data_IF_254463603053
#
_entry.id   IF_254463603053
#
_cell.length_a   1.000
_cell.length_b   1.000
_cell.length_c   1.000
_cell.angle_alpha   90.00
_cell.angle_beta   90.00
_cell.angle_gamma   90.00
#
_symmetry.space_group_name_H-M   'P 1'
#
loop_
_entity.id
_entity.type
_entity.pdbx_description
1 polymer ?
#
# COMPACT_ATOMS: atom_id res chain seq x y z
N UNK A 1 -1.56 18.38 9.80
CA UNK A 1 -0.65 18.49 8.82
C UNK A 1 -1.84 19.34 8.04
N UNK A 2 -1.52 20.84 7.74
CA UNK A 2 -0.46 21.59 8.43
C UNK A 2 0.27 22.13 6.70
N UNK A 3 0.08 23.03 6.42
CA UNK A 3 0.10 23.34 4.94
C UNK A 3 1.52 23.63 4.94
N UNK A 4 2.71 22.77 5.25
CA UNK A 4 4.38 22.78 5.11
C UNK A 4 4.79 21.66 4.31
N UNK A 5 3.90 20.70 3.73
CA UNK A 5 4.89 20.11 2.40
C UNK A 5 4.19 20.04 1.22
N UNK A 6 5.25 20.06 0.35
CA UNK A 6 5.39 20.36 -1.23
C UNK A 6 5.50 18.43 -1.64
N UNK A 7 4.62 18.27 -1.98
CA UNK A 7 4.30 16.77 -2.78
C UNK A 7 4.43 17.25 -4.39
N UNK A 8 5.94 16.27 -4.71
CA UNK A 8 6.06 16.23 -6.27
C UNK A 8 5.35 14.31 -6.86
N UNK A 9 4.59 14.66 -7.72
CA UNK A 9 4.02 13.37 -7.91
C UNK A 9 4.57 13.03 -9.78
N UNK A 10 5.48 11.99 -9.81
CA UNK A 10 5.93 11.34 -11.21
C UNK A 10 5.32 10.48 -11.36
N UNK A 11 4.50 10.81 -12.92
CA UNK A 11 3.78 9.46 -13.13
C UNK A 11 4.44 9.24 -14.94
N UNK A 12 5.23 7.76 -14.92
CA UNK A 12 6.00 7.52 -16.35
C UNK A 12 5.41 6.25 -16.20
N UNK A 13 4.63 6.54 -16.85
CA UNK A 13 4.22 4.35 -17.88
C UNK A 13 4.61 4.00 -18.52
N UNK A 14 4.94 2.90 -18.68
CA UNK A 14 6.24 2.07 -19.73
C UNK A 14 7.56 2.42 -19.35
N UNK A 15 7.64 3.53 -18.48
CA UNK A 15 9.56 4.04 -18.66
C UNK A 15 9.85 2.46 -17.89
N UNK A 16 11.58 2.36 -18.50
CA UNK A 16 12.58 1.27 -17.92
C UNK A 16 12.67 2.14 -16.81
N UNK A 17 13.21 0.89 -16.22
CA UNK A 17 13.42 0.87 -14.43
C UNK A 17 14.90 1.80 -14.42
N UNK A 18 15.76 1.62 -15.24
CA UNK A 18 17.14 2.17 -15.72
C UNK A 18 16.34 4.27 -15.39
N UNK A 19 16.02 3.89 -16.22
CA UNK A 19 14.74 5.71 -16.28
C UNK A 19 14.63 5.96 -15.35
N UNK A 20 13.62 5.27 -14.52
CA UNK A 20 13.27 5.81 -13.33
C UNK A 20 13.84 5.76 -12.22
N UNK A 21 14.99 5.62 -11.60
CA UNK A 21 15.91 5.57 -11.24
C UNK A 21 16.95 6.57 -11.09
N UNK A 22 17.29 7.04 -12.66
CA UNK A 22 17.95 8.05 -12.78
C UNK A 22 17.28 9.32 -12.77
N UNK A 23 15.71 9.23 -12.99
CA UNK A 23 15.06 10.33 -12.25
C UNK A 23 15.17 10.72 -10.86
N UNK A 24 14.63 9.53 -10.02
CA UNK A 24 14.62 9.48 -8.96
C UNK A 24 15.94 9.88 -8.41
N UNK A 25 16.83 9.75 -8.42
CA UNK A 25 18.68 10.25 -8.33
C UNK A 25 18.35 11.89 -8.59
N UNK A 26 17.99 12.49 -9.95
CA UNK A 26 17.75 13.64 -10.21
C UNK A 26 17.04 14.31 -9.50
N UNK A 27 15.90 14.05 -8.97
CA UNK A 27 14.23 14.57 -8.43
C UNK A 27 15.08 14.56 -6.67
N UNK A 28 15.73 13.30 -6.17
CA UNK A 28 16.31 13.51 -4.69
C UNK A 28 17.28 14.40 -4.49
N UNK A 29 18.02 14.78 -5.66
CA UNK A 29 19.35 15.72 -5.22
C UNK A 29 19.47 16.80 -3.99
N UNK A 30 18.05 17.61 -4.03
CA UNK A 30 17.91 18.43 -2.76
C UNK A 30 17.24 17.70 -1.75
N UNK A 31 17.32 16.72 -1.33
CA UNK A 31 16.02 15.98 -0.09
C UNK A 31 17.44 16.13 0.84
N UNK A 32 16.72 16.13 2.09
CA UNK A 32 17.47 15.93 3.27
C UNK A 32 17.15 15.16 4.09
N UNK A 33 17.83 14.08 5.53
CA UNK A 33 17.18 13.26 5.88
C UNK A 33 16.13 13.08 6.52
N UNK A 34 15.15 14.32 6.49
CA UNK A 34 14.31 14.57 7.29
C UNK A 34 12.95 14.26 6.00
N UNK A 35 13.59 14.04 4.75
CA UNK A 35 12.11 14.04 3.66
C UNK A 35 11.74 12.62 3.21
N UNK A 36 10.71 12.03 3.24
CA UNK A 36 10.63 10.73 2.46
C UNK A 36 10.25 10.41 1.23
N UNK A 37 10.55 9.78 0.82
CA UNK A 37 10.22 9.25 -1.24
C UNK A 37 9.37 8.21 -0.95
N UNK A 38 8.42 8.13 -1.07
CA UNK A 38 8.07 6.64 -1.98
C UNK A 38 7.65 6.63 -3.13
N UNK A 39 8.20 5.88 -3.49
CA UNK A 39 8.32 4.69 -5.36
C UNK A 39 7.52 3.68 -4.99
N UNK A 40 6.56 4.20 -5.80
CA UNK A 40 5.25 2.84 -6.21
C UNK A 40 5.81 2.73 -7.36
N UNK A 41 6.07 1.43 -7.60
CA UNK A 41 6.93 0.96 -8.99
C UNK A 41 5.40 0.07 -9.79
N UNK A 42 5.43 0.27 -11.03
CA UNK A 42 3.86 -0.22 -11.59
C UNK A 42 4.72 -1.04 -12.60
N UNK A 43 4.94 -2.63 -13.10
CA UNK A 43 5.02 -3.44 -13.57
C UNK A 43 4.53 -4.59 -13.80
N UNK A 44 3.32 -4.58 -13.47
CA UNK A 44 2.48 -6.05 -13.48
C UNK A 44 1.64 -5.84 -14.39
N UNK A 45 1.32 -6.39 -15.32
CA UNK A 45 0.71 -6.86 -16.43
C UNK A 45 0.48 -8.10 -15.96
N UNK A 46 1.04 -8.50 -15.00
CA UNK A 46 0.74 -10.36 -14.75
C UNK A 46 0.46 -10.48 -13.67
N UNK A 47 0.20 -9.67 -12.56
CA UNK A 47 0.06 -9.39 -10.98
C UNK A 47 -0.65 -8.53 -10.30
N UNK A 48 -1.95 -9.15 -9.79
CA UNK A 48 -3.04 -8.31 -9.36
C UNK A 48 -2.32 -7.93 -8.01
N UNK A 49 -2.23 -6.61 -7.90
CA UNK A 49 -1.64 -5.96 -6.71
C UNK A 49 -2.84 -5.47 -5.58
N UNK A 50 -3.01 -5.86 -4.69
CA UNK A 50 -3.87 -5.48 -3.55
C UNK A 50 -2.99 -4.98 -2.23
N UNK A 51 -3.58 -3.29 -2.00
CA UNK A 51 -3.43 -2.42 -1.22
C UNK A 51 -4.49 -2.79 0.02
N UNK A 52 -3.44 -2.73 1.15
CA UNK A 52 -4.13 -2.96 3.01
C UNK A 52 -4.24 -1.15 2.78
N UNK A 53 -5.47 -0.94 3.71
CA UNK A 53 -5.64 0.47 3.54
C UNK A 53 -4.78 0.37 5.44
N UNK A 54 -4.28 1.75 5.16
CA UNK A 54 -4.10 2.38 6.58
C UNK A 54 -4.84 2.18 7.60
N UNK A 55 -4.52 1.72 8.58
CA UNK A 55 -5.47 1.53 10.13
C UNK A 55 -5.41 2.72 10.79
N UNK A 56 -6.63 3.47 11.37
CA UNK A 56 -6.42 4.56 12.19
C UNK A 56 -5.78 4.53 13.72
N UNK A 57 -4.81 5.24 13.58
CA UNK A 57 -3.96 5.66 15.23
C UNK A 57 -5.07 5.51 15.99
N UNK A 58 -4.85 5.18 17.37
CA UNK A 58 -5.83 5.17 18.13
C UNK A 58 -4.78 5.76 19.15
N UNK A 59 -3.68 5.98 19.16
CA UNK A 59 -2.85 6.24 20.05
C UNK A 59 -2.07 7.56 19.78
N UNK A 60 -2.54 7.99 18.44
CA UNK A 60 -2.39 9.17 17.67
C UNK A 60 -3.42 10.06 16.75
N UNK A 61 -4.62 9.82 17.48
CA UNK A 61 -5.73 10.64 16.65
C UNK A 61 -5.71 11.54 15.72
N UNK A 62 -5.00 12.75 15.94
CA UNK A 62 -4.50 13.96 14.98
C UNK A 62 -4.00 13.34 13.93
N UNK A 63 -2.84 12.11 13.52
CA UNK A 63 -2.56 11.55 12.32
C UNK A 63 -3.94 11.00 11.36
N UNK A 64 -5.07 11.01 11.82
CA UNK A 64 -6.06 10.43 11.62
C UNK A 64 -6.63 10.94 10.10
N UNK A 65 -6.41 12.46 9.71
CA UNK A 65 -6.94 12.95 8.94
C UNK A 65 -5.92 12.78 7.87
N UNK A 66 -4.83 12.96 7.87
CA UNK A 66 -3.39 11.99 6.38
C UNK A 66 -4.15 10.31 6.28
N UNK A 67 -4.31 9.68 7.49
CA UNK A 67 -4.29 7.89 6.82
C UNK A 67 -5.65 8.19 6.63
N UNK A 68 -6.65 8.98 6.50
CA UNK A 68 -8.04 9.05 5.42
C UNK A 68 -7.58 9.57 3.99
N UNK A 69 -7.07 10.65 3.85
CA UNK A 69 -6.12 10.79 2.57
C UNK A 69 -5.50 9.80 2.29
N UNK A 70 -4.55 9.32 2.61
CA UNK A 70 -4.30 8.05 2.07
C UNK A 70 -4.79 7.58 1.75
N UNK A 71 -5.79 6.40 2.48
CA UNK A 71 -6.28 5.74 1.87
C UNK A 71 -7.16 6.27 1.17
N UNK A 72 -7.76 7.41 0.79
CA UNK A 72 -8.66 8.26 -0.51
C UNK A 72 -7.93 8.14 -1.88
N UNK A 73 -6.63 8.18 -1.57
CA UNK A 73 -5.68 8.17 -3.16
C UNK A 73 -5.29 6.98 -3.53
N UNK A 74 -5.76 6.10 -2.03
CA UNK A 74 -5.44 4.46 -2.37
C UNK A 74 -6.63 4.08 -2.99
N UNK A 75 -8.14 4.60 -2.96
CA UNK A 75 -9.55 4.17 -3.50
C UNK A 75 -8.96 4.48 -5.22
N UNK A 76 -8.35 5.15 -5.75
CA UNK A 76 -8.17 5.81 -7.25
C UNK A 76 -7.73 4.25 -7.97
N UNK A 77 -7.99 3.41 -7.65
CA UNK A 77 -7.67 2.01 -8.67
C UNK A 77 -7.63 1.89 -9.74
N UNK A 78 -6.74 1.26 -10.49
CA UNK A 78 -7.54 0.79 -12.15
C UNK A 78 -7.21 -0.68 -12.08
N UNK A 79 -8.12 -1.69 -12.94
CA UNK A 79 -8.19 -2.55 -13.06
C UNK A 79 -7.21 -3.90 -12.48
N UNK A 80 -6.04 -3.78 -12.55
CA UNK A 80 -5.19 -4.53 -11.53
C UNK A 80 -4.62 -4.56 -10.57
N UNK A 81 -5.37 -3.22 -9.80
CA UNK A 81 -4.79 -2.73 -8.78
C UNK A 81 -6.15 -2.62 -7.63
N UNK A 82 -6.07 -3.06 -6.65
CA UNK A 82 -6.89 -3.38 -5.78
C UNK A 82 -6.80 -2.69 -4.51
N UNK A 83 -7.70 -2.08 -3.53
CA UNK A 83 -8.12 -1.33 -1.52
C UNK A 83 -8.71 -2.60 -1.27
N UNK A 84 -8.22 -2.81 0.07
CA UNK A 84 -8.53 -3.66 0.89
C UNK A 84 -8.96 -2.51 1.66
N UNK A 85 -10.45 -2.41 2.26
CA UNK A 85 -10.87 -1.69 3.22
C UNK A 85 -10.79 -2.06 4.66
N UNK A 86 -10.43 -1.23 5.65
CA UNK A 86 -10.10 -1.61 6.79
C UNK A 86 -10.50 -0.74 7.71
N UNK A 87 -11.52 0.11 7.52
CA UNK A 87 -12.47 0.92 8.32
C UNK A 87 -13.15 0.48 8.92
N UNK A 88 -13.69 -0.73 8.94
CA UNK A 88 -14.70 -2.06 9.49
C UNK A 88 -13.56 -2.50 10.83
N UNK A 89 -12.46 -2.04 11.05
CA UNK A 89 -11.84 -2.42 11.86
C UNK A 89 -11.57 -1.30 13.36
N UNK A 90 -12.33 -1.87 14.36
CA UNK A 90 -12.83 -1.17 15.07
C UNK A 90 -11.74 -0.75 16.55
N UNK A 91 -11.99 0.10 17.74
CA UNK A 91 -11.35 0.25 18.30
C UNK A 91 -10.53 -0.76 19.48
N UNK A 92 -11.69 -1.89 19.94
CA UNK A 92 -11.43 -2.80 20.65
C UNK A 92 -10.79 -3.90 20.17
N UNK A 93 -10.39 -3.87 18.48
CA UNK A 93 -9.69 -4.58 17.80
C UNK A 93 -8.15 -4.40 17.81
N UNK A 94 -7.84 -3.36 18.40
CA UNK A 94 -6.70 -2.60 18.09
C UNK A 94 -5.79 -2.94 19.95
N UNK A 95 -4.88 -3.18 19.71
CA UNK A 95 -4.12 -3.50 21.72
C UNK A 95 -4.12 -2.05 22.32
N UNK A 96 -4.37 -1.83 23.73
CA UNK A 96 -4.50 -1.42 24.67
C UNK A 96 -4.08 0.29 23.80
N UNK A 97 -2.64 0.07 23.92
CA UNK A 97 -1.98 1.04 23.19
C UNK A 97 -2.52 2.12 21.88
N UNK A 98 -2.79 0.65 21.07
CA UNK A 98 -3.60 1.31 20.07
C UNK A 98 -3.40 1.86 18.38
N UNK A 99 -1.89 1.07 18.57
CA UNK A 99 -0.85 1.13 17.71
C UNK A 99 -1.02 -0.22 16.56
N UNK A 100 -1.04 -0.91 17.25
CA UNK A 100 -0.54 -2.34 16.71
C UNK A 100 -2.67 -3.01 16.66
N UNK A 101 -2.34 -3.91 15.86
CA UNK A 101 -4.06 -5.44 16.35
C UNK A 101 -3.96 -6.06 17.32
N UNK A 102 -4.75 -5.98 18.25
CA UNK A 102 -4.75 -7.32 18.97
C UNK A 102 -5.16 -8.73 18.11
N UNK A 103 -4.97 -9.92 18.76
CA UNK A 103 -5.53 -11.12 18.41
C UNK A 103 -7.29 -11.24 17.57
N UNK A 104 -8.00 -10.25 18.00
CA UNK A 104 -9.29 -10.41 17.21
C UNK A 104 -9.29 -9.30 16.25
N UNK A 105 -8.62 -8.37 16.05
CA UNK A 105 -8.13 -7.52 14.90
C UNK A 105 -7.32 -8.32 13.69
N UNK A 106 -6.23 -8.96 14.23
CA UNK A 106 -5.69 -9.80 13.48
C UNK A 106 -6.47 -10.92 12.55
N UNK A 107 -7.18 -11.88 13.52
CA UNK A 107 -8.62 -12.35 12.32
C UNK A 107 -9.05 -11.77 11.69
N UNK A 108 -9.61 -10.37 11.63
CA UNK A 108 -10.14 -9.49 11.25
C UNK A 108 -10.02 -9.48 10.00
N UNK A 109 -8.64 -8.77 10.03
CA UNK A 109 -7.84 -8.01 9.00
C UNK A 109 -7.44 -9.62 8.19
N UNK A 110 -7.28 -10.42 8.58
CA UNK A 110 -7.02 -11.77 7.72
C UNK A 110 -8.51 -12.51 6.87
N UNK A 111 -9.56 -11.98 7.61
CA UNK A 111 -10.62 -12.01 6.85
C UNK A 111 -11.08 -11.39 5.89
N UNK A 112 -10.77 -10.31 6.05
CA UNK A 112 -11.07 -9.12 4.87
C UNK A 112 -10.40 -9.18 3.48
N UNK A 113 -8.74 -9.81 4.35
CA UNK A 113 -7.95 -10.75 3.10
C UNK A 113 -8.20 -11.74 2.33
N UNK A 114 -8.76 -12.31 2.90
CA UNK A 114 -9.29 -13.42 2.56
C UNK A 114 -10.72 -13.36 1.61
N UNK A 115 -11.38 -12.34 1.84
CA UNK A 115 -12.63 -12.04 1.55
C UNK A 115 -12.37 -11.57 0.21
N UNK A 116 -11.06 -10.69 -0.12
CA UNK A 116 -10.55 -9.82 -0.79
C UNK A 116 -10.42 -10.60 -2.32
N UNK A 117 -10.30 -12.10 -2.18
CA UNK A 117 -10.04 -12.55 -3.10
C UNK A 117 -11.13 -13.85 -3.81
N UNK A 118 -12.11 -13.80 -2.64
CA UNK A 118 -13.53 -14.33 -3.03
C UNK A 118 -13.92 -13.51 -4.21
N UNK A 119 -14.14 -14.22 -5.64
CA UNK A 119 -14.97 -12.98 -6.81
C UNK A 119 -13.91 -13.35 -7.84
N UNK A 120 -12.65 -13.22 -7.87
CA UNK A 120 -12.24 -13.77 -8.80
C UNK A 120 -11.79 -15.13 -9.11
N UNK A 121 -11.81 -16.06 -10.43
CA UNK A 121 -11.26 -17.33 -10.75
C UNK A 121 -9.57 -16.84 -10.12
N UNK A 122 -8.97 -17.47 -9.52
CA UNK A 122 -7.56 -17.33 -9.41
C UNK A 122 -7.07 -18.67 -10.31
N UNK A 123 -6.48 -18.35 -11.71
CA UNK A 123 -6.09 -19.17 -12.09
C UNK A 123 -4.87 -19.75 -11.47
N UNK A 124 -4.88 -21.06 -10.74
CA UNK A 124 -3.61 -21.56 -10.28
C UNK A 124 -2.26 -22.19 -11.81
N UNK A 125 -1.57 -21.13 -11.86
CA UNK A 125 -0.30 -21.38 -12.49
C UNK A 125 0.24 -22.39 -11.93
N UNK A 126 -0.19 -23.61 -11.75
CA UNK A 126 1.16 -24.58 -11.32
C UNK A 126 2.52 -24.34 -12.20
N UNK A 127 3.27 -24.14 -11.59
CA UNK A 127 3.83 -23.06 -12.25
C UNK A 127 5.10 -24.63 -12.97
N UNK A 128 5.93 -24.59 -14.29
CA UNK A 128 6.38 -25.31 -14.84
C UNK A 128 7.80 -25.84 -13.92
N UNK A 129 8.16 -27.00 -14.03
CA UNK A 129 9.78 -27.30 -13.05
C UNK A 129 10.94 -26.16 -13.25
N UNK A 130 11.01 -25.36 -12.25
CA UNK A 130 11.97 -24.56 -11.78
C UNK A 130 13.44 -25.00 -12.36
N UNK A 131 14.04 -24.70 -13.62
CA UNK A 131 15.50 -25.45 -14.11
C UNK A 131 16.55 -25.00 -13.04
N UNK A 132 16.15 -23.88 -12.30
CA UNK A 132 17.39 -23.42 -11.27
C UNK A 132 17.79 -24.04 -10.03
N UNK A 133 16.25 -24.82 -9.64
CA UNK A 133 16.53 -25.83 -8.30
C UNK A 133 17.05 -27.59 -8.68
N UNK A 134 18.01 -27.31 -9.70
CA UNK A 134 18.13 -28.91 -9.91
C UNK A 134 19.52 -28.70 -9.11
#
# INVERSE_FOLDING_TARGET
>A
MGDGYAVTIIFKPNADLRSVTGDIENLCKDLNKEDEVVIVGKKTSHTNVKFVGLLWRRDKPWINRWVRDVNLLMGIYRAHIDGIDVSSIMRNEHTVHGLHLNPRGKDKLTRLIAESFKGRHIPVVMGVQNPFLS
#
